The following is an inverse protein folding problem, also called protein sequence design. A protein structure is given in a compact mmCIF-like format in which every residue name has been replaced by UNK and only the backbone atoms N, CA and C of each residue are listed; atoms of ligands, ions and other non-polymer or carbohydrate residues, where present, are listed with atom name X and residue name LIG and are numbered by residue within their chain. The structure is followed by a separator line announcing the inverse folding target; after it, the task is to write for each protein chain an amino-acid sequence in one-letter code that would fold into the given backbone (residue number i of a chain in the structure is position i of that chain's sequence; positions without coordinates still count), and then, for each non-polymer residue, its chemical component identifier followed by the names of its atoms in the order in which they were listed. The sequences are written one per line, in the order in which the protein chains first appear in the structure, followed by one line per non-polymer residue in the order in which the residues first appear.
data_IF_551899469362
#
_entry.id   IF_551899469362
#
_cell.length_a   1.000
_cell.length_b   1.000
_cell.length_c   1.000
_cell.angle_alpha   90.00
_cell.angle_beta   90.00
_cell.angle_gamma   90.00
#
_symmetry.space_group_name_H-M   'P 1'
#
loop_
_entity.id
_entity.type
_entity.pdbx_description
1 polymer ?
#
# COMPACT_ATOMS: atom_id res chain seq x y z
N UNK A 1 60.22 41.93 -12.42
CA UNK A 1 59.15 41.60 -12.21
C UNK A 1 58.96 40.74 -10.95
N UNK A 2 58.47 41.26 -9.99
CA UNK A 2 58.18 40.70 -8.98
C UNK A 2 56.27 40.09 -8.67
N UNK A 3 56.57 38.78 -8.83
CA UNK A 3 55.41 37.93 -8.39
C UNK A 3 54.70 38.08 -6.88
N UNK A 4 53.33 39.05 -6.81
CA UNK A 4 52.47 39.33 -5.81
C UNK A 4 51.97 38.17 -5.54
N UNK A 5 52.13 37.26 -4.66
CA UNK A 5 50.94 35.83 -4.23
C UNK A 5 50.07 36.46 -3.18
N UNK A 6 48.78 36.04 -3.09
CA UNK A 6 47.54 36.69 -2.07
C UNK A 6 47.52 35.58 -1.94
N UNK A 7 47.57 35.26 -0.83
CA UNK A 7 47.22 34.41 0.36
C UNK A 7 45.51 34.86 0.74
N UNK A 8 44.81 34.11 0.75
CA UNK A 8 43.02 34.60 1.14
C UNK A 8 43.26 33.67 2.67
N UNK A 9 42.87 34.19 3.68
CA UNK A 9 42.41 33.66 5.09
C UNK A 9 40.96 33.63 4.98
N UNK A 10 40.84 32.02 4.75
CA UNK A 10 39.24 31.81 5.18
C UNK A 10 39.09 31.42 6.07
N UNK A 11 38.43 32.45 7.31
CA UNK A 11 37.81 32.17 8.59
C UNK A 11 36.55 31.37 8.94
N UNK A 12 36.72 30.08 9.13
CA UNK A 12 35.88 29.43 9.53
C UNK A 12 34.87 29.69 10.82
N UNK A 13 33.73 30.35 10.42
CA UNK A 13 33.17 30.71 12.07
C UNK A 13 32.46 29.85 12.10
N UNK A 14 32.42 29.17 13.26
CA UNK A 14 31.77 27.35 13.81
C UNK A 14 30.03 27.96 14.32
N UNK A 15 29.30 28.25 14.03
CA UNK A 15 28.11 28.53 14.60
C UNK A 15 27.97 27.29 15.65
N UNK A 16 27.60 27.19 16.73
CA UNK A 16 27.82 26.10 17.85
C UNK A 16 26.01 26.08 17.71
N UNK A 17 25.32 25.17 17.37
CA UNK A 17 23.97 25.32 17.14
C UNK A 17 23.96 24.62 19.21
N UNK A 18 23.20 25.08 20.18
CA UNK A 18 23.10 24.54 21.12
C UNK A 18 21.78 23.66 21.24
N UNK A 19 21.71 22.27 21.14
CA UNK A 19 20.71 21.41 21.17
C UNK A 19 19.85 21.75 22.47
N UNK A 20 18.58 21.75 22.72
CA UNK A 20 17.91 21.80 23.74
C UNK A 20 17.68 20.36 23.85
N UNK A 21 18.02 19.74 24.42
CA UNK A 21 17.63 18.01 24.40
C UNK A 21 16.12 18.51 25.20
N UNK A 22 14.92 18.22 25.16
CA UNK A 22 13.99 17.63 25.71
C UNK A 22 14.05 16.40 26.23
N UNK A 23 14.75 16.40 27.95
CA UNK A 23 14.36 15.38 28.27
C UNK A 23 12.70 14.46 28.51
N UNK A 24 12.84 13.46 27.90
CA UNK A 24 11.23 12.69 28.07
C UNK A 24 11.96 12.21 29.10
N UNK A 25 11.36 12.52 30.27
CA UNK A 25 11.39 11.68 31.31
C UNK A 25 10.77 10.02 31.46
N UNK A 26 11.32 8.87 30.66
CA UNK A 26 11.08 8.09 30.99
C UNK A 26 10.57 7.24 32.09
N UNK A 27 9.20 7.70 32.51
CA UNK A 27 8.60 6.85 33.91
C UNK A 27 8.95 5.29 33.73
N UNK A 28 9.61 4.73 34.38
CA UNK A 28 9.34 2.94 33.89
C UNK A 28 8.46 2.23 35.00
N UNK A 29 7.26 2.26 34.19
CA UNK A 29 6.38 0.90 34.59
C UNK A 29 7.06 0.25 34.04
N UNK A 30 7.17 -0.97 35.08
CA UNK A 30 7.30 -2.52 34.75
C UNK A 30 6.17 -3.07 34.46
N UNK A 31 5.92 -3.56 33.07
CA UNK A 31 4.83 -3.98 32.65
C UNK A 31 5.26 -5.50 32.30
N UNK A 32 4.92 -6.31 32.91
CA UNK A 32 4.31 -8.05 32.42
C UNK A 32 4.50 -7.81 31.02
N UNK A 33 4.83 -8.61 30.04
CA UNK A 33 4.99 -8.74 28.30
C UNK A 33 3.61 -9.71 28.43
N UNK A 34 2.59 -8.96 28.32
CA UNK A 34 1.61 -9.64 27.63
C UNK A 34 1.23 -8.58 26.57
N UNK A 35 1.21 -9.73 25.52
CA UNK A 35 1.80 -9.33 23.74
C UNK A 35 0.02 -9.30 23.92
N UNK A 36 -0.52 -8.27 23.77
CA UNK A 36 -2.29 -8.16 23.95
C UNK A 36 -2.60 -6.82 22.54
N UNK A 37 -3.52 -6.85 21.99
CA UNK A 37 -4.32 -5.81 21.54
C UNK A 37 -4.30 -4.84 21.94
N UNK A 38 -3.73 -3.61 21.82
CA UNK A 38 -4.02 -2.42 22.93
C UNK A 38 -5.54 -1.84 22.64
N UNK A 39 -6.05 -1.79 23.17
CA UNK A 39 -7.25 -0.98 23.22
C UNK A 39 -7.30 -0.01 23.84
N UNK A 40 -7.57 1.43 23.26
CA UNK A 40 -7.25 2.84 23.97
C UNK A 40 -7.89 2.47 25.56
N UNK A 41 -7.64 2.95 26.42
CA UNK A 41 -7.87 3.52 27.93
C UNK A 41 -8.23 3.87 28.06
N UNK A 42 -9.03 4.95 26.84
CA UNK A 42 -10.12 5.80 26.90
C UNK A 42 -10.67 5.73 25.49
N UNK A 43 -12.24 5.23 25.60
CA UNK A 43 -12.66 4.76 23.83
C UNK A 43 -13.15 6.15 23.89
N UNK A 44 -13.29 6.69 22.49
CA UNK A 44 -13.74 8.04 22.19
C UNK A 44 -15.09 7.14 22.51
N UNK A 45 -15.51 8.71 22.97
CA UNK A 45 -17.14 8.58 23.72
C UNK A 45 -18.11 8.56 22.15
N UNK A 46 -17.96 8.89 21.23
CA UNK A 46 -18.54 9.24 20.24
C UNK A 46 -19.04 8.04 19.63
N UNK A 47 -20.09 7.32 19.51
CA UNK A 47 -20.62 6.00 19.23
C UNK A 47 -20.56 5.61 17.85
N UNK A 48 -20.43 6.51 16.69
CA UNK A 48 -20.54 6.62 15.41
C UNK A 48 -18.61 6.68 15.26
N UNK A 49 -17.85 6.94 16.11
CA UNK A 49 -16.56 6.69 15.45
C UNK A 49 -16.18 5.30 14.89
N UNK A 50 -15.67 5.28 13.86
CA UNK A 50 -15.48 3.88 13.51
C UNK A 50 -14.30 3.81 14.63
N UNK A 51 -13.90 2.15 14.48
CA UNK A 51 -12.90 1.53 15.48
C UNK A 51 -11.43 0.92 14.63
N UNK A 52 -10.36 1.65 15.48
CA UNK A 52 -9.40 0.98 14.39
C UNK A 52 -8.77 -0.16 15.81
N UNK A 53 -7.98 -0.86 15.09
CA UNK A 53 -7.41 -1.63 15.62
C UNK A 53 -6.11 -1.70 15.61
N UNK A 54 -5.45 -1.99 16.74
CA UNK A 54 -3.64 -1.67 16.44
C UNK A 54 -2.81 -3.05 17.79
N UNK A 55 -1.69 -3.47 17.36
CA UNK A 55 -0.99 -4.09 17.36
C UNK A 55 0.33 -3.69 17.69
N UNK A 56 1.43 -3.94 18.79
CA UNK A 56 2.44 -3.75 18.73
C UNK A 56 3.53 -5.01 18.32
N UNK A 57 2.96 -6.04 18.40
CA UNK A 57 3.18 -7.17 17.04
C UNK A 57 3.37 -7.51 16.37
N UNK A 58 4.55 -7.07 16.12
CA UNK A 58 4.93 -7.28 14.62
C UNK A 58 5.48 -8.81 14.27
N UNK A 59 4.47 -9.92 14.14
CA UNK A 59 4.85 -11.17 13.95
C UNK A 59 3.96 -11.99 13.38
N UNK A 60 4.13 -13.17 12.53
CA UNK A 60 2.51 -13.59 11.99
C UNK A 60 1.55 -13.82 12.36
N UNK A 61 1.89 -14.35 13.61
CA UNK A 61 0.68 -14.57 15.02
C UNK A 61 0.07 -12.96 15.09
N UNK A 62 0.70 -12.28 15.52
CA UNK A 62 0.18 -11.03 15.22
C UNK A 62 -0.52 -10.12 14.72
N UNK A 63 -0.47 -10.61 13.21
CA UNK A 63 -1.11 -10.23 11.86
C UNK A 63 -2.48 -11.04 11.98
N UNK A 64 -2.44 -11.86 12.26
CA UNK A 64 -3.71 -13.49 12.37
C UNK A 64 -4.48 -12.43 13.14
N UNK A 65 -4.09 -12.24 14.85
CA UNK A 65 -5.24 -11.72 15.64
C UNK A 65 -5.40 -10.57 15.14
N UNK A 66 -4.91 -9.57 14.64
CA UNK A 66 -5.48 -8.42 14.49
C UNK A 66 -6.69 -8.59 13.70
N UNK A 67 -6.42 -9.66 12.25
CA UNK A 67 -7.29 -9.68 11.79
C UNK A 67 -8.73 -10.30 12.17
N UNK A 68 -8.26 -11.25 13.40
CA UNK A 68 -9.68 -11.40 13.70
C UNK A 68 -10.33 -10.97 14.50
N UNK A 69 -9.75 -9.75 15.42
CA UNK A 69 -10.15 -8.73 15.72
C UNK A 69 -11.63 -7.59 15.20
N UNK A 70 -11.31 -7.75 13.91
CA UNK A 70 -11.94 -7.07 13.13
C UNK A 70 -13.35 -7.69 12.85
N UNK A 71 -13.27 -9.14 13.02
CA UNK A 71 -14.41 -9.64 13.58
C UNK A 71 -15.21 -9.91 11.74
N UNK A 72 -14.44 -9.49 10.70
CA UNK A 72 -15.45 -10.10 9.34
C UNK A 72 -14.54 -11.29 9.49
N UNK A 73 -15.83 -12.33 8.70
CA UNK A 73 -15.04 -13.79 7.97
C UNK A 73 -15.37 -13.74 6.73
N UNK A 74 -14.10 -14.12 5.91
CA UNK A 74 -14.25 -14.03 4.44
C UNK A 74 -15.36 -14.71 3.67
N UNK A 75 -15.62 -14.87 2.89
CA UNK A 75 -16.35 -15.82 1.94
C UNK A 75 -16.07 -16.03 0.92
N UNK A 76 -16.66 -16.96 -0.08
CA UNK A 76 -16.15 -17.30 -1.52
C UNK A 76 -14.49 -17.38 -2.11
N UNK A 77 -14.48 -16.53 -3.46
CA UNK A 77 -13.13 -16.40 -3.72
C UNK A 77 -12.56 -15.13 -3.19
N UNK A 78 -11.27 -15.75 -1.94
CA UNK A 78 -10.89 -14.39 -1.35
C UNK A 78 -9.27 -14.10 -1.75
N UNK A 79 -9.50 -12.48 -2.23
CA UNK A 79 -8.36 -11.99 -2.96
C UNK A 79 -7.99 -11.51 -1.72
N UNK A 80 -6.04 -11.47 -1.39
CA UNK A 80 -5.15 -10.86 -0.43
C UNK A 80 -4.54 -9.84 -1.40
N UNK A 81 -4.70 -8.69 -1.52
CA UNK A 81 -4.21 -7.28 -2.08
C UNK A 81 -2.83 -6.76 -1.42
N UNK A 82 -1.09 -7.50 -2.09
CA UNK A 82 -0.37 -7.26 -1.69
C UNK A 82 0.31 -6.10 -2.35
N UNK A 83 1.58 -5.49 -2.31
CA UNK A 83 2.78 -5.49 -3.22
C UNK A 83 3.55 -6.34 -3.08
N UNK A 84 4.35 -6.66 -4.26
CA UNK A 84 5.90 -7.93 -4.25
C UNK A 84 6.87 -6.95 -3.91
N UNK A 85 6.55 -5.44 -3.96
CA UNK A 85 7.70 -4.71 -4.07
C UNK A 85 8.67 -4.69 -4.80
N UNK A 86 9.68 -3.58 -5.43
CA UNK A 86 10.67 -3.37 -6.12
C UNK A 86 11.55 -4.10 -6.64
N UNK A 87 11.97 -4.11 -5.48
CA UNK A 87 13.38 -5.48 -5.53
C UNK A 87 13.28 -6.30 -4.34
N UNK A 88 14.03 -6.75 -4.59
CA UNK A 88 14.04 -7.94 -2.93
C UNK A 88 14.71 -7.35 -1.85
N UNK A 89 15.23 -6.05 -1.84
CA UNK A 89 15.83 -5.23 -0.94
C UNK A 89 14.53 -3.68 -0.25
N UNK A 90 13.78 -3.95 -1.08
CA UNK A 90 12.37 -2.91 -0.97
C UNK A 90 11.97 -3.56 0.13
N UNK A 91 11.12 -2.79 0.87
CA UNK A 91 10.64 -2.63 1.84
C UNK A 91 8.82 -3.05 1.58
N UNK A 92 8.50 -4.26 1.35
CA UNK A 92 7.88 -4.58 0.84
C UNK A 92 7.02 -6.07 2.25
N UNK A 93 5.85 -6.43 2.66
CA UNK A 93 5.36 -7.26 3.46
C UNK A 93 6.03 -8.69 3.12
N UNK A 94 6.80 -9.48 3.97
CA UNK A 94 7.45 -10.62 3.65
C UNK A 94 6.74 -11.77 3.47
N UNK A 95 7.05 -13.31 2.88
CA UNK A 95 5.67 -13.69 1.97
C UNK A 95 5.75 -14.57 3.92
N UNK A 96 7.19 -15.16 4.43
CA UNK A 96 6.86 -15.85 5.58
C UNK A 96 5.86 -14.63 7.02
N UNK A 97 6.24 -13.65 7.00
CA UNK A 97 4.86 -12.44 7.69
C UNK A 97 3.66 -12.98 7.15
N UNK A 98 3.25 -12.72 6.02
CA UNK A 98 1.89 -12.89 5.90
C UNK A 98 1.60 -13.90 5.61
N UNK A 99 2.20 -15.85 5.59
CA UNK A 99 2.07 -16.74 5.23
C UNK A 99 0.57 -17.21 6.26
N UNK A 100 0.87 -16.67 7.41
CA UNK A 100 -0.59 -17.30 8.52
C UNK A 100 -1.94 -16.90 8.10
N UNK A 101 -2.24 -15.55 7.79
CA UNK A 101 -2.87 -14.66 7.65
C UNK A 101 -3.49 -15.19 6.43
N UNK A 102 -2.69 -15.89 5.11
CA UNK A 102 -3.27 -16.37 3.96
C UNK A 102 -3.78 -17.36 4.05
N UNK A 103 -2.74 -18.12 4.80
CA UNK A 103 -3.56 -19.82 5.12
C UNK A 103 -5.20 -19.85 5.48
N UNK A 104 -5.40 -18.64 7.15
CA UNK A 104 -6.37 -18.35 7.55
C UNK A 104 -7.71 -18.08 6.84
N UNK A 105 -7.31 -17.48 5.91
CA UNK A 105 -8.45 -16.91 4.82
C UNK A 105 -8.28 -17.93 3.64
N UNK A 106 -7.63 -18.68 3.21
CA UNK A 106 -7.71 -19.60 2.45
C UNK A 106 -7.33 -18.30 1.10
N UNK A 107 -6.78 -17.80 0.68
CA UNK A 107 -6.48 -16.39 0.00
C UNK A 107 -5.62 -16.96 -0.93
N UNK A 108 -6.16 -16.11 -2.14
CA UNK A 108 -5.12 -15.84 -3.17
C UNK A 108 -4.37 -14.63 -2.98
N UNK A 109 -2.87 -14.44 -3.18
CA UNK A 109 -2.58 -13.15 -3.28
C UNK A 109 -2.81 -13.01 -4.79
N UNK A 110 -3.11 -11.41 -4.85
CA UNK A 110 -3.59 -10.41 -5.68
C UNK A 110 -2.50 -8.93 -5.76
N UNK A 111 -2.11 -9.35 -7.50
CA UNK A 111 -1.32 -7.29 -7.72
C UNK A 111 -1.86 -7.29 -8.84
N UNK A 112 -1.20 -6.59 -9.57
CA UNK A 112 -1.52 -5.86 -11.02
C UNK A 112 0.15 -5.63 -11.97
N UNK A 113 0.40 -5.87 -12.66
CA UNK A 113 1.99 -4.99 -12.90
C UNK A 113 2.06 -3.84 -13.59
N UNK A 114 3.14 -3.04 -12.99
CA UNK A 114 3.22 -1.54 -13.23
C UNK A 114 3.34 -1.01 -14.36
N UNK A 115 2.97 0.35 -14.33
CA UNK A 115 3.01 1.32 -15.53
C UNK A 115 4.02 1.78 -15.85
N UNK A 116 5.54 1.56 -15.16
CA UNK A 116 6.60 1.86 -15.50
C UNK A 116 7.60 0.45 -15.73
N UNK A 117 8.94 0.87 -16.09
CA UNK A 117 9.97 -0.31 -16.25
C UNK A 117 10.14 -0.84 -14.92
N UNK A 118 11.38 -1.93 -15.10
CA UNK A 118 11.04 -2.63 -13.96
C UNK A 118 10.84 -4.36 -13.78
N UNK A 119 11.03 -4.92 -13.03
CA UNK A 119 10.69 -6.39 -12.97
C UNK A 119 9.36 -6.83 -12.86
N UNK A 120 8.34 -5.88 -13.21
CA UNK A 120 7.20 -6.46 -12.55
C UNK A 120 6.51 -5.27 -13.94
N UNK A 121 7.14 -4.89 -15.12
CA UNK A 121 6.40 -4.09 -15.79
C UNK A 121 5.62 -5.17 -17.16
N UNK A 122 6.16 -6.37 -16.92
CA UNK A 122 5.34 -7.93 -17.65
C UNK A 122 5.09 -8.49 -17.25
N UNK A 123 3.63 -9.38 -17.47
CA UNK A 123 3.16 -10.44 -16.26
C UNK A 123 4.55 -11.54 -16.62
N UNK A 124 5.07 -11.46 -17.58
CA UNK A 124 6.52 -12.81 -16.98
C UNK A 124 7.55 -12.24 -15.97
N UNK A 125 7.64 -11.15 -16.31
CA UNK A 125 8.51 -10.37 -15.28
C UNK A 125 8.51 -10.16 -14.13
N UNK A 126 7.15 -10.36 -13.76
CA UNK A 126 6.27 -9.89 -12.53
C UNK A 126 6.33 -11.41 -12.17
N UNK A 127 5.61 -12.47 -12.75
CA UNK A 127 6.00 -14.01 -12.37
C UNK A 127 7.20 -14.38 -11.68
N UNK A 128 8.11 -13.73 -12.80
CA UNK A 128 9.83 -14.53 -12.30
C UNK A 128 9.89 -13.61 -10.84
N UNK A 129 9.64 -12.35 -10.54
CA UNK A 129 10.08 -11.57 -9.45
C UNK A 129 9.13 -12.27 -7.78
N UNK A 130 7.93 -12.47 -8.42
CA UNK A 130 7.01 -13.10 -7.50
C UNK A 130 8.03 -14.82 -6.57
N UNK A 131 7.83 -15.48 -7.78
CA UNK A 131 8.85 -16.88 -7.44
C UNK A 131 10.04 -16.28 -6.79
N UNK A 132 11.11 -15.66 -7.41
CA UNK A 132 12.18 -15.39 -7.19
C UNK A 132 12.33 -14.80 -5.46
N UNK A 133 11.06 -13.80 -4.51
CA UNK A 133 10.68 -13.56 -3.69
C UNK A 133 10.25 -14.55 -2.55
N UNK A 134 9.57 -15.13 -3.69
CA UNK A 134 9.23 -16.14 -2.42
C UNK A 134 7.67 -16.67 -2.04
N UNK A 135 6.66 -15.69 -2.80
CA UNK A 135 5.52 -15.46 -2.42
C UNK A 135 4.84 -17.07 -2.91
N UNK A 136 4.96 -17.14 -4.19
CA UNK A 136 4.27 -18.76 -4.56
C UNK A 136 4.36 -20.04 -3.39
N UNK A 137 5.99 -19.70 -2.60
CA UNK A 137 6.00 -21.15 -1.49
C UNK A 137 4.80 -20.77 -0.04
N UNK A 138 3.65 -19.40 -0.01
CA UNK A 138 2.45 -18.96 0.33
C UNK A 138 1.48 -19.59 -0.31
N UNK A 139 1.16 -19.46 -1.11
CA UNK A 139 -0.32 -19.39 -1.66
C UNK A 139 -0.12 -18.77 -3.41
N UNK A 140 -0.86 -19.78 -4.30
CA UNK A 140 -1.37 -19.02 -5.16
C UNK A 140 -1.13 -17.28 -5.69
N UNK A 141 -0.65 -16.99 -6.35
CA UNK A 141 -0.30 -15.30 -6.96
C UNK A 141 -1.20 -14.91 -8.17
N UNK A 142 -2.21 -14.28 -8.31
CA UNK A 142 -2.50 -13.99 -9.60
C UNK A 142 -2.31 -12.09 -9.63
N UNK A 143 -1.98 -12.12 -11.04
CA UNK A 143 -1.62 -10.91 -11.39
C UNK A 143 -2.64 -10.45 -12.39
N UNK A 144 -3.54 -9.87 -11.55
CA UNK A 144 -5.06 -9.78 -12.30
C UNK A 144 -5.05 -9.26 -13.35
N UNK A 145 -4.10 -8.49 -14.06
CA UNK A 145 -4.06 -7.58 -15.47
C UNK A 145 -2.68 -8.60 -16.25
N UNK A 146 -3.45 -10.14 -15.81
CA UNK A 146 -2.40 -10.48 -16.89
C UNK A 146 -2.57 -11.04 -18.15
N UNK A 147 -4.23 -11.13 -18.49
CA UNK A 147 -5.51 -11.31 -19.18
C UNK A 147 -6.08 -9.94 -20.01
N UNK A 148 -5.79 -8.90 -19.21
CA UNK A 148 -6.56 -8.06 -19.55
C UNK A 148 -7.21 -6.73 -18.69
N UNK A 149 -7.88 -6.27 -19.14
CA UNK A 149 -8.45 -5.49 -18.09
C UNK A 149 -10.13 -5.45 -18.35
N UNK A 150 -10.33 -4.31 -17.16
CA UNK A 150 -11.97 -4.39 -17.31
C UNK A 150 -12.63 -2.65 -16.62
N UNK A 151 -13.41 -1.93 -17.25
CA UNK A 151 -13.54 -0.75 -16.50
C UNK A 151 -14.79 -1.07 -15.33
N UNK A 152 -14.33 -0.45 -14.38
CA UNK A 152 -16.11 -0.10 -12.83
C UNK A 152 -15.91 1.52 -12.76
N UNK A 153 -17.34 1.55 -12.16
CA UNK A 153 -17.77 2.89 -12.39
C UNK A 153 -17.20 3.24 -11.45
N UNK A 154 -16.92 4.69 -11.50
CA UNK A 154 -16.14 5.94 -10.63
C UNK A 154 -17.27 7.09 -9.88
N UNK A 155 -17.77 7.38 -8.69
CA UNK A 155 -18.97 8.34 -8.27
C UNK A 155 -17.95 9.59 -8.44
N UNK A 156 -17.04 9.96 -8.21
CA UNK A 156 -16.58 10.69 -8.92
C UNK A 156 -15.52 11.37 -9.96
N UNK A 157 -16.27 11.72 -10.81
CA UNK A 157 -15.84 11.81 -12.44
C UNK A 157 -15.09 13.08 -12.64
N UNK A 158 -14.65 13.94 -11.83
CA UNK A 158 -13.78 15.28 -12.08
C UNK A 158 -13.09 14.33 -13.06
N UNK A 159 -11.82 14.17 -12.64
CA UNK A 159 -10.74 13.80 -13.81
C UNK A 159 -11.04 12.22 -14.83
N UNK A 160 -10.84 11.24 -13.72
CA UNK A 160 -11.33 9.88 -14.37
C UNK A 160 -13.13 9.76 -14.36
N UNK A 161 -12.93 8.73 -15.77
CA UNK A 161 -14.35 8.54 -16.12
C UNK A 161 -15.03 7.41 -15.50
N UNK A 162 -14.00 6.81 -15.32
CA UNK A 162 -14.14 4.82 -14.83
C UNK A 162 -12.69 4.76 -13.97
N UNK A 163 -12.51 3.71 -13.71
CA UNK A 163 -11.37 2.80 -13.51
C UNK A 163 -11.36 2.15 -14.12
N UNK A 164 -9.92 1.57 -14.13
CA UNK A 164 -9.51 0.56 -15.31
C UNK A 164 -8.78 -0.21 -14.18
N UNK A 165 -9.21 -1.47 -13.85
CA UNK A 165 -8.63 -2.35 -12.97
C UNK A 165 -8.37 -3.63 -13.90
N UNK A 166 -7.08 -4.88 -13.16
CA UNK A 166 -7.41 -5.86 -13.73
C UNK A 166 -8.32 -6.68 -14.09
N UNK A 167 -8.02 -7.08 -15.26
CA UNK A 167 -9.58 -8.42 -15.73
C UNK A 167 -10.08 -9.37 -14.87
N UNK A 168 -9.31 -9.90 -13.96
CA UNK A 168 -9.36 -11.28 -13.23
C UNK A 168 -9.54 -10.38 -11.66
N UNK A 169 -10.15 -9.31 -11.51
CA UNK A 169 -10.69 -8.66 -10.43
C UNK A 169 -12.36 -9.14 -10.12
N UNK A 170 -12.87 -10.06 -11.15
CA UNK A 170 -14.58 -9.88 -10.82
C UNK A 170 -14.33 -11.47 -10.37
N UNK A 171 -13.49 -12.23 -10.41
CA UNK A 171 -13.07 -13.58 -9.70
C UNK A 171 -12.85 -13.75 -8.51
N UNK A 172 -12.91 -12.77 -8.07
CA UNK A 172 -13.46 -12.71 -6.30
C UNK A 172 -14.38 -11.84 -5.97
N UNK A 173 -15.06 -12.59 -4.58
CA UNK A 173 -16.13 -12.22 -4.12
C UNK A 173 -15.23 -11.47 -2.31
N UNK A 174 -14.14 -11.78 -2.17
CA UNK A 174 -13.76 -11.04 -0.87
C UNK A 174 -12.33 -10.73 -1.16
N UNK A 175 -11.95 -9.44 -0.49
CA UNK A 175 -10.59 -8.80 -0.93
C UNK A 175 -10.61 -8.13 0.49
N UNK A 176 -9.43 -8.65 0.62
CA UNK A 176 -8.28 -8.59 2.06
C UNK A 176 -7.47 -7.36 1.35
N UNK A 177 -7.43 -5.80 1.86
CA UNK A 177 -6.61 -5.35 1.56
C UNK A 177 -5.16 -5.16 2.31
N UNK A 178 -4.44 -5.94 2.26
CA UNK A 178 -3.12 -6.30 3.24
C UNK A 178 -1.94 -5.15 2.50
N UNK A 179 -2.00 -4.11 3.25
CA UNK A 179 -0.66 -3.22 2.65
C UNK A 179 0.44 -2.70 3.60
N UNK A 180 1.55 -2.57 3.40
CA UNK A 180 2.35 -1.97 3.68
C UNK A 180 2.63 -0.33 3.86
N UNK A 181 2.70 -0.15 5.34
CA UNK A 181 2.12 0.98 5.57
C UNK A 181 3.41 2.22 5.76
N UNK A 182 3.65 2.46 4.37
CA UNK A 182 4.66 3.60 4.02
C UNK A 182 4.33 5.40 3.53
N UNK A 183 5.83 6.03 3.88
CA UNK A 183 5.06 7.45 2.71
C UNK A 183 5.27 6.93 1.59
N UNK A 184 5.14 7.75 0.70
CA UNK A 184 5.18 7.51 -1.11
C UNK A 184 5.31 9.19 -1.66
N UNK A 185 6.24 9.45 -2.62
CA UNK A 185 6.77 10.19 -3.40
C UNK A 185 5.78 11.15 -3.72
N UNK A 186 4.85 10.65 -4.41
CA UNK A 186 3.68 11.29 -4.77
C UNK A 186 2.14 11.24 -4.54
N UNK A 187 1.99 9.87 -3.98
CA UNK A 187 0.70 9.65 -3.32
C UNK A 187 1.15 10.37 -1.30
N UNK A 188 1.89 10.92 -1.09
CA UNK A 188 2.31 11.44 0.40
C UNK A 188 2.56 10.29 1.27
N UNK A 189 1.32 9.51 1.54
CA UNK A 189 1.15 8.22 2.06
C UNK A 189 0.63 7.22 1.21
N UNK A 190 1.27 5.55 1.14
CA UNK A 190 1.01 4.73 0.29
C UNK A 190 0.98 3.38 0.78
N UNK A 191 -0.45 3.35 1.79
CA UNK A 191 -0.63 2.64 2.08
C UNK A 191 -1.83 2.09 1.67
N UNK A 192 -3.11 1.59 2.37
CA UNK A 192 -4.20 0.66 1.85
C UNK A 192 -4.53 1.93 1.14
N UNK A 193 -4.73 3.00 1.32
CA UNK A 193 -5.60 3.78 -0.37
C UNK A 193 -4.71 3.77 -1.47
N UNK A 194 -3.75 3.72 -1.66
CA UNK A 194 -3.05 3.32 -3.03
C UNK A 194 -2.41 1.87 -3.17
N UNK A 195 -2.75 1.17 -2.25
CA UNK A 195 -2.77 -0.46 -2.54
C UNK A 195 -4.20 -0.67 -3.25
N UNK A 196 -5.09 0.10 -3.08
CA UNK A 196 -6.45 -0.36 -3.38
C UNK A 196 -6.95 0.24 -4.58
N UNK A 197 -6.09 1.60 -4.62
CA UNK A 197 -6.08 2.12 -6.39
C UNK A 197 -5.47 2.01 -7.48
N UNK A 198 -4.26 2.12 -6.98
CA UNK A 198 -2.90 1.80 -8.19
C UNK A 198 -3.10 0.63 -8.20
N UNK A 199 -2.86 -0.14 -6.73
CA UNK A 199 -2.23 -1.70 -6.94
C UNK A 199 -3.31 -2.28 -7.11
N UNK A 200 -4.65 -1.97 -7.87
CA UNK A 200 -5.81 -2.76 -8.35
C UNK A 200 -5.89 -2.44 -10.12
N UNK A 201 -5.29 -1.26 -9.78
CA UNK A 201 -5.50 -0.83 -11.78
C UNK A 201 -4.02 -1.89 -12.19
N UNK A 202 -4.98 -1.78 -13.58
CA UNK A 202 -4.28 -2.27 -14.29
C UNK A 202 -2.64 -1.66 -15.27
N UNK A 203 -1.89 -2.15 -16.04
CA UNK A 203 -0.88 -1.00 -16.41
C UNK A 203 -1.64 0.09 -17.15
N UNK A 204 -2.30 -0.14 -17.58
CA UNK A 204 -3.46 0.86 -18.43
C UNK A 204 -4.23 2.14 -17.47
N UNK A 205 -4.96 1.35 -16.60
CA UNK A 205 -5.73 1.87 -15.61
C UNK A 205 -4.43 3.31 -14.40
N UNK A 206 -3.02 2.43 -14.14
CA UNK A 206 -2.00 3.25 -13.75
C UNK A 206 -1.78 4.64 -14.33
N UNK A 207 -1.62 4.37 -15.67
CA UNK A 207 -1.34 5.56 -16.53
C UNK A 207 -2.37 6.20 -16.41
N UNK A 208 -3.99 5.63 -16.46
CA UNK A 208 -4.52 6.66 -16.66
C UNK A 208 -5.45 7.99 -15.30
N UNK A 209 -5.44 6.93 -14.15
CA UNK A 209 -5.12 7.54 -12.66
C UNK A 209 -3.76 8.68 -12.92
N UNK A 210 -2.42 8.40 -13.49
CA UNK A 210 -1.52 9.13 -13.05
C UNK A 210 -1.90 10.42 -13.70
N UNK A 211 -2.33 10.14 -14.78
CA UNK A 211 -2.29 12.05 -15.91
C UNK A 211 -3.85 12.29 -15.74
N UNK A 212 -4.39 12.09 -14.42
CA UNK A 212 -5.90 12.66 -14.13
C UNK A 212 -6.80 12.54 -15.44
N UNK A 213 -7.05 11.05 -15.73
CA UNK A 213 -7.47 10.65 -17.04
C UNK A 213 -7.39 11.38 -18.13
N UNK A 214 -6.36 11.99 -18.68
CA UNK A 214 -5.82 11.96 -19.82
C UNK A 214 -5.19 11.06 -21.01
N UNK A 215 -4.58 10.17 -20.50
CA UNK A 215 -4.57 9.20 -20.87
C UNK A 215 -4.11 7.79 -20.90
N UNK A 216 -4.19 6.81 -21.65
CA UNK A 216 -3.65 5.49 -20.89
C UNK A 216 -2.70 4.66 -21.74
N UNK A 217 -1.97 5.97 -22.06
CA UNK A 217 -0.75 5.25 -23.47
C UNK A 217 0.60 5.52 -22.93
N UNK A 218 0.84 6.79 -21.94
CA UNK A 218 2.50 7.43 -21.93
C UNK A 218 1.99 7.71 -20.10
N UNK A 219 3.02 7.91 -19.57
CA UNK A 219 3.42 8.51 -18.47
C UNK A 219 3.08 10.00 -18.51
N UNK A 220 2.36 10.49 -17.57
CA UNK A 220 2.09 12.03 -17.23
C UNK A 220 2.21 12.17 -15.57
N UNK A 221 2.46 13.19 -14.85
CA UNK A 221 3.06 13.36 -13.81
C UNK A 221 3.29 15.08 -13.39
N UNK A 222 2.50 15.71 -13.93
CA UNK A 222 2.95 17.14 -14.45
C UNK A 222 1.37 18.17 -13.59
N UNK A 223 0.39 16.91 -13.27
CA UNK A 223 -0.50 17.34 -12.51
C UNK A 223 -0.65 16.49 -10.76
N UNK A 224 -0.26 17.29 -10.18
CA UNK A 224 0.20 16.29 -8.91
C UNK A 224 -1.73 16.59 -8.27
N UNK A 225 -2.46 17.35 -7.76
CA UNK A 225 -3.85 17.48 -7.31
C UNK A 225 -4.33 16.47 -7.76
N UNK A 226 -4.72 16.33 -9.69
CA UNK A 226 -5.60 15.99 -10.17
C UNK A 226 -5.07 14.23 -10.50
N UNK A 227 -3.90 13.93 -10.04
CA UNK A 227 -3.33 12.22 -9.66
C UNK A 227 -3.86 12.00 -8.19
N UNK A 228 -3.89 12.70 -7.17
CA UNK A 228 -4.14 12.63 -6.06
C UNK A 228 -5.88 12.29 -5.83
N UNK A 229 -6.66 13.20 -6.33
CA UNK A 229 -8.43 13.17 -6.69
C UNK A 229 -8.44 12.03 -7.33
N UNK A 230 -8.00 11.33 -8.92
CA UNK A 230 -7.83 10.28 -9.51
C UNK A 230 -7.67 8.92 -8.76
N UNK A 231 -6.82 9.28 -7.77
CA UNK A 231 -6.26 8.13 -6.55
C UNK A 231 -7.29 7.86 -5.65
N UNK A 232 -7.95 8.74 -5.17
CA UNK A 232 -9.08 8.82 -4.41
C UNK A 232 -10.39 8.05 -4.76
N UNK A 233 -10.51 8.51 -6.17
CA UNK A 233 -12.09 8.58 -7.01
C UNK A 233 -11.62 6.46 -7.31
N UNK A 234 -10.38 6.30 -7.41
CA UNK A 234 -10.27 4.77 -7.98
C UNK A 234 -10.84 4.06 -6.98
N UNK A 235 -9.58 4.64 -5.65
CA UNK A 235 -9.72 3.72 -4.81
C UNK A 235 -11.32 3.71 -4.38
N UNK A 236 -12.53 4.48 -4.11
CA UNK A 236 -14.11 4.81 -4.01
C UNK A 236 -14.48 3.45 -4.86
N UNK A 237 -13.93 3.64 -6.16
CA UNK A 237 -14.66 2.89 -7.10
C UNK A 237 -14.39 1.39 -7.13
N UNK A 238 -13.28 0.61 -6.40
CA UNK A 238 -13.01 -0.62 -6.12
C UNK A 238 -13.59 -1.14 -4.56
N UNK A 239 -13.83 0.06 -4.01
CA UNK A 239 -14.67 -0.04 -2.39
C UNK A 239 -15.85 -0.08 -3.26
N UNK A 240 -16.64 0.51 -3.79
CA UNK A 240 -17.73 0.35 -4.20
C UNK A 240 -18.26 -0.87 -4.61
N UNK A 241 -17.27 -1.13 -6.12
CA UNK A 241 -17.40 -2.33 -6.77
C UNK A 241 -17.72 -3.85 -6.00
N UNK A 242 -16.74 -3.85 -4.58
CA UNK A 242 -16.85 -4.87 -3.65
C UNK A 242 -17.60 -4.86 -2.35
N UNK A 243 -18.28 -3.62 -2.91
CA UNK A 243 -19.38 -3.43 -1.57
C UNK A 243 -21.09 -3.68 -2.50
N UNK A 244 -20.72 -4.27 -3.58
CA UNK A 244 -22.13 -4.88 -3.91
C UNK A 244 -22.87 -6.32 -3.66
N UNK A 245 -23.82 -6.99 -4.02
CA UNK A 245 -24.51 -7.89 -2.87
C UNK A 245 -23.41 -9.38 -3.77
N UNK A 246 -23.06 -10.10 -2.85
CA UNK A 246 -21.97 -11.32 -2.88
C UNK A 246 -20.80 -10.88 -2.98
N UNK A 247 -20.27 -9.42 -2.45
CA UNK A 247 -18.90 -9.37 -2.67
C UNK A 247 -18.72 -8.35 -0.99
N UNK A 248 -17.15 -8.48 -0.86
CA UNK A 248 -17.34 -7.29 0.37
C UNK A 248 -15.29 -7.18 0.37
N UNK A 249 -15.26 -6.38 1.38
CA UNK A 249 -13.52 -5.67 1.37
C UNK A 249 -13.27 -5.08 2.56
N UNK A 250 -12.15 -5.57 3.02
CA UNK A 250 -11.54 -4.96 4.57
C UNK A 250 -10.13 -4.77 4.01
#
# INVERSE_FOLDING_TARGET
MKRITIISLLTIAVMALSATSCKVQKKASETSSTTGIVVPSTPNQDPTAPVVYFTSDISPEGLVKIYEALGVKPFGRVAVKISTGESEESNHLRPDFIKNLVNTVNGTLVECNTAYGGNRATTELHRKAIAERGFEKVATVDIMDSEGDMQIPVVDSKHIKYDIVGAHLQNYDFMINLAHFKGHTMGGFGGVLKNQSIGVASSRGKLYIHSAGRTTSRWLDDDQDGFLESMAAAAQAVHNYFKQEGKDII
#
